data_IF_856066073595
#
_entry.id   IF_856066073595
#
_cell.length_a   1.000
_cell.length_b   1.000
_cell.length_c   1.000
_cell.angle_alpha   90.00
_cell.angle_beta   90.00
_cell.angle_gamma   90.00
#
_symmetry.space_group_name_H-M   'P 1'
#
loop_
_entity.id
_entity.type
_entity.pdbx_description
1 polymer ?
#
# COMPACT_ATOMS: atom_id res chain seq x y z
N UNK A 1 -12.86 -4.46 2.66
CA UNK A 1 -12.70 -2.90 3.13
C UNK A 1 -12.59 -3.30 4.81
N UNK A 2 -11.99 -2.15 5.19
CA UNK A 2 -11.66 -1.69 6.50
C UNK A 2 -11.45 0.32 6.93
N UNK A 3 -11.85 0.22 8.46
CA UNK A 3 -12.06 1.76 7.92
C UNK A 3 -11.31 2.04 9.40
N UNK A 4 -9.83 2.96 9.43
CA UNK A 4 -9.54 3.10 10.53
C UNK A 4 -10.22 4.61 11.18
N UNK A 5 -10.36 5.16 12.55
CA UNK A 5 -10.49 6.05 12.88
C UNK A 5 -9.39 6.27 13.78
N UNK A 6 -9.09 7.92 13.78
CA UNK A 6 -8.16 8.29 14.92
C UNK A 6 -8.48 8.27 16.11
N UNK A 7 -7.75 8.07 17.15
CA UNK A 7 -7.87 8.24 18.48
C UNK A 7 -7.11 9.97 19.34
N UNK A 8 -7.75 10.12 20.62
CA UNK A 8 -7.26 11.67 20.87
C UNK A 8 -7.72 12.70 20.22
N UNK A 9 -6.54 13.40 19.83
CA UNK A 9 -6.77 14.50 19.24
C UNK A 9 -6.68 14.02 17.39
N UNK A 10 -6.56 13.19 16.73
CA UNK A 10 -6.64 12.75 16.20
C UNK A 10 -8.05 12.04 15.51
N UNK A 11 -8.96 11.82 16.45
CA UNK A 11 -10.81 11.22 16.78
C UNK A 11 -11.15 12.15 15.28
N UNK A 12 -11.31 13.14 14.79
CA UNK A 12 -11.91 13.71 13.77
C UNK A 12 -11.51 12.91 12.06
N UNK A 13 -10.46 12.64 11.91
CA UNK A 13 -9.66 11.74 11.04
C UNK A 13 -10.17 10.18 11.32
N UNK A 14 -10.37 10.01 10.03
CA UNK A 14 -10.45 8.65 9.69
C UNK A 14 -10.28 8.62 8.10
N UNK A 15 -9.87 7.03 7.99
CA UNK A 15 -9.70 6.50 6.59
C UNK A 15 -10.11 5.41 6.09
N UNK A 16 -10.38 4.68 4.95
CA UNK A 16 -10.71 3.83 4.66
C UNK A 16 -10.08 3.41 3.43
N UNK A 17 -10.38 1.86 3.88
CA UNK A 17 -8.79 0.88 3.03
C UNK A 17 -9.57 -0.27 2.43
N UNK A 18 -9.09 -0.63 1.30
CA UNK A 18 -9.40 -1.70 0.81
C UNK A 18 -8.11 -2.46 0.25
N UNK A 19 -7.36 -3.69 0.46
CA UNK A 19 -7.04 -4.51 0.04
C UNK A 19 -6.84 -4.63 -1.70
N UNK A 20 -6.21 -4.68 -2.52
CA UNK A 20 -7.09 -4.61 -3.87
C UNK A 20 -6.23 -6.18 -4.52
N UNK A 21 -4.98 -6.15 -4.46
CA UNK A 21 -4.05 -7.08 -4.60
C UNK A 21 -3.72 -7.87 -3.67
N UNK A 22 -3.55 -8.92 -3.63
CA UNK A 22 -2.77 -9.81 -2.74
C UNK A 22 -1.56 -10.89 -3.55
N UNK A 23 -0.64 -10.85 -2.94
CA UNK A 23 0.08 -12.26 -3.28
C UNK A 23 -0.01 -13.70 -2.84
N UNK A 24 -0.47 -15.14 -3.44
CA UNK A 24 -0.77 -16.07 -3.27
C UNK A 24 -0.03 -16.21 -2.15
N UNK A 25 1.24 -16.10 -1.34
CA UNK A 25 2.06 -16.05 -0.28
C UNK A 25 2.13 -14.74 0.33
N UNK A 26 1.43 -14.42 0.30
CA UNK A 26 1.07 -12.82 1.36
C UNK A 26 2.66 -11.86 1.04
N UNK A 27 3.70 -12.35 0.13
CA UNK A 27 4.54 -11.13 0.63
C UNK A 27 4.61 -10.13 -0.01
N UNK A 28 3.33 -9.87 -0.59
CA UNK A 28 2.85 -8.39 -0.77
C UNK A 28 1.47 -8.10 -1.26
N UNK A 29 1.21 -6.85 -0.79
CA UNK A 29 -0.32 -6.56 -1.12
C UNK A 29 -0.25 -5.27 -1.24
N UNK A 30 -1.05 -4.53 -2.46
CA UNK A 30 -1.73 -3.52 -3.30
C UNK A 30 -2.92 -3.05 -1.93
N UNK A 31 -2.76 -1.73 -1.33
CA UNK A 31 -3.73 -1.15 -0.57
C UNK A 31 -3.85 0.34 -1.65
N UNK A 32 -5.52 0.32 -1.84
CA UNK A 32 -6.22 1.64 -1.77
C UNK A 32 -6.52 2.30 -0.69
N UNK A 33 -6.78 3.52 -0.55
CA UNK A 33 -7.52 4.45 0.45
C UNK A 33 -7.86 5.16 0.01
N UNK A 34 -9.09 5.72 0.57
CA UNK A 34 -10.13 7.10 -0.11
C UNK A 34 -9.64 8.25 0.73
N UNK A 35 -9.93 9.06 -0.24
CA UNK A 35 -9.61 10.60 0.13
C UNK A 35 -10.34 10.75 1.39
N UNK A 36 -9.84 11.36 2.32
CA UNK A 36 -10.09 11.97 3.65
C UNK A 36 -9.73 13.32 3.78
N UNK A 37 -10.11 14.40 5.11
CA UNK A 37 -9.76 15.24 5.46
C UNK A 37 -8.40 15.67 5.02
N UNK A 38 -7.46 14.81 5.23
CA UNK A 38 -6.02 15.63 4.83
C UNK A 38 -5.00 14.81 4.15
N UNK A 39 -5.86 13.73 3.47
CA UNK A 39 -5.58 12.93 2.47
C UNK A 39 -5.81 12.35 1.17
N UNK A 40 -5.17 12.84 0.09
CA UNK A 40 -6.14 12.44 -1.17
C UNK A 40 -5.79 11.01 -1.16
N UNK A 41 -6.83 10.82 -2.12
CA UNK A 41 -7.36 9.21 -2.55
C UNK A 41 -5.70 8.70 -2.92
N UNK A 42 -5.24 7.49 -2.81
CA UNK A 42 -4.12 7.16 -3.64
C UNK A 42 -4.13 5.06 -3.05
N UNK A 43 -3.06 5.22 -3.94
CA UNK A 43 -2.22 3.31 -3.58
C UNK A 43 -1.11 3.18 -3.45
N UNK A 44 -1.10 2.46 -2.03
CA UNK A 44 -0.19 1.89 -1.87
C UNK A 44 0.49 0.20 -1.89
N UNK A 45 1.79 -0.01 -2.19
CA UNK A 45 1.88 -1.02 -2.53
C UNK A 45 3.13 -1.35 -1.24
N UNK A 46 2.69 -2.70 -0.27
CA UNK A 46 3.37 -2.85 0.84
C UNK A 46 4.07 -4.41 0.47
N UNK A 47 5.09 -4.39 0.91
CA UNK A 47 6.08 -5.72 0.81
C UNK A 47 6.16 -6.29 2.44
N UNK A 48 6.03 -7.70 2.62
CA UNK A 48 6.76 -8.12 3.84
C UNK A 48 8.26 -7.63 4.17
N UNK A 49 8.73 -7.41 5.41
CA UNK A 49 10.04 -6.72 5.25
C UNK A 49 10.54 -8.06 5.29
N UNK A 50 10.42 -9.69 5.52
CA UNK A 50 11.23 -10.88 5.44
C UNK A 50 11.44 -10.90 3.92
N UNK A 51 10.85 -10.46 3.34
CA UNK A 51 10.71 -10.83 1.53
C UNK A 51 10.94 -9.88 1.05
N UNK A 52 11.61 -8.57 1.56
CA UNK A 52 11.94 -7.60 0.31
C UNK A 52 13.12 -7.56 0.18
N UNK A 53 13.91 -8.31 0.50
CA UNK A 53 15.00 -8.94 -0.06
C UNK A 53 15.39 -9.59 -1.62
N UNK A 54 13.84 -10.40 -1.68
CA UNK A 54 14.00 -11.21 -2.81
C UNK A 54 13.59 -10.21 -3.97
N UNK A 55 14.39 -10.31 -5.30
CA UNK A 55 14.37 -9.52 -6.41
C UNK A 55 12.92 -10.37 -7.03
N UNK A 56 12.11 -11.12 -7.18
CA UNK A 56 11.08 -11.23 -7.71
C UNK A 56 9.86 -10.52 -6.67
N UNK A 57 10.04 -10.62 -5.61
CA UNK A 57 8.66 -10.03 -5.07
C UNK A 57 8.90 -8.81 -5.52
N UNK A 58 9.64 -8.25 -5.07
CA UNK A 58 9.98 -6.87 -5.41
C UNK A 58 9.00 -6.61 -6.87
N UNK A 59 10.11 -7.16 -7.95
CA UNK A 59 9.28 -6.83 -9.38
C UNK A 59 7.66 -7.51 -9.46
N UNK A 60 7.49 -8.44 -8.72
CA UNK A 60 6.07 -8.49 -8.70
C UNK A 60 5.26 -7.62 -8.23
N UNK A 61 5.46 -6.99 -7.30
CA UNK A 61 5.05 -5.76 -6.42
C UNK A 61 5.12 -4.54 -7.05
N UNK A 62 5.85 -4.03 -7.80
CA UNK A 62 6.01 -2.85 -8.76
C UNK A 62 5.34 -3.31 -9.75
N UNK A 63 5.01 -4.46 -10.32
CA UNK A 63 4.42 -4.94 -11.46
C UNK A 63 3.00 -4.39 -11.54
N UNK A 64 2.40 -5.10 -10.23
CA UNK A 64 1.01 -5.09 -9.74
C UNK A 64 0.79 -3.37 -9.88
N UNK A 65 1.73 -3.02 -8.79
CA UNK A 65 1.42 -1.60 -8.29
C UNK A 65 1.24 -0.23 -9.43
N UNK A 66 2.14 -1.04 -10.61
CA UNK A 66 2.38 -0.21 -11.88
C UNK A 66 0.82 0.25 -12.62
N UNK A 67 0.53 -1.11 -12.67
CA UNK A 67 -1.22 -1.40 -13.55
C UNK A 67 -2.19 -0.80 -12.77
N UNK A 68 -1.70 -0.58 -11.56
CA UNK A 68 -2.91 -0.07 -11.03
C UNK A 68 -2.80 1.55 -10.63
N UNK A 69 -1.78 1.69 -10.84
CA UNK A 69 -1.87 3.48 -10.92
C UNK A 69 -0.86 3.66 -8.97
N UNK A 70 -0.10 2.98 -8.84
CA UNK A 70 0.62 3.44 -7.38
C UNK A 70 1.79 4.11 -8.06
N UNK A 71 2.27 4.85 -6.73
CA UNK A 71 3.25 5.88 -7.43
C UNK A 71 4.92 4.89 -7.54
N UNK A 72 5.67 5.04 -8.60
CA UNK A 72 6.79 4.48 -8.80
C UNK A 72 7.78 4.45 -7.05
N UNK A 73 8.07 3.03 -7.32
CA UNK A 73 8.81 3.09 -5.73
C UNK A 73 10.46 2.90 -6.34
N UNK A 74 11.03 4.31 -5.59
CA UNK A 74 12.46 4.37 -5.88
C UNK A 74 13.20 2.93 -5.79
N UNK A 75 13.73 2.60 -6.46
CA UNK A 75 14.99 1.89 -6.33
C UNK A 75 16.03 2.39 -5.61
N UNK A 76 16.46 1.34 -4.49
CA UNK A 76 17.56 1.42 -3.78
C UNK A 76 18.78 2.27 -4.38
N UNK A 77 19.66 3.26 -4.03
CA UNK A 77 20.85 3.75 -4.90
C UNK A 77 21.64 2.28 -4.54
N UNK A 78 22.38 2.65 -5.85
CA UNK A 78 23.43 1.48 -6.25
C UNK A 78 24.82 2.28 -5.10
#
# INVERSE_FOLDING_TARGET
MFRWRGRGALRPLSSVWRVTELAPDGSWAVIEFSKSLLTPAGIDVVVLDERSGEPAVLDAARRVGAGLGAPEVPRPAE
#
